data_IF_834237619613
#
_entry.id   IF_834237619613
#
_cell.length_a   1.000
_cell.length_b   1.000
_cell.length_c   1.000
_cell.angle_alpha   90.00
_cell.angle_beta   90.00
_cell.angle_gamma   90.00
#
_symmetry.space_group_name_H-M   'P 1'
#
loop_
_entity.id
_entity.type
_entity.pdbx_description
1 polymer ?
#
# COMPACT_ATOMS: atom_id res chain seq x y z
N UNK A 1 -0.83 -40.56 -27.55
CA UNK A 1 -1.92 -41.18 -26.79
C UNK A 1 -1.69 -41.28 -25.07
N UNK A 2 -0.27 -40.72 -25.23
CA UNK A 2 0.21 -40.64 -23.25
C UNK A 2 -0.69 -39.78 -22.55
N UNK A 3 -0.87 -38.36 -23.60
CA UNK A 3 -1.04 -37.30 -22.85
C UNK A 3 -2.90 -37.36 -22.62
N UNK A 4 -3.93 -38.23 -23.00
CA UNK A 4 -5.07 -37.92 -23.10
C UNK A 4 -5.70 -38.63 -21.58
N UNK A 5 -4.72 -39.68 -20.86
CA UNK A 5 -4.68 -40.34 -20.07
C UNK A 5 -4.93 -40.02 -18.45
N UNK A 6 -4.05 -38.79 -18.94
CA UNK A 6 -3.90 -38.15 -17.09
C UNK A 6 -5.07 -36.97 -17.17
N UNK A 7 -5.56 -36.57 -17.74
CA UNK A 7 -6.76 -35.86 -18.00
C UNK A 7 -8.11 -36.70 -17.34
N UNK A 8 -8.15 -37.74 -17.49
CA UNK A 8 -9.41 -38.67 -17.16
C UNK A 8 -9.17 -39.19 -15.85
N UNK A 9 -7.83 -39.29 -15.04
CA UNK A 9 -7.59 -39.66 -13.64
C UNK A 9 -7.66 -38.19 -12.75
N UNK A 10 -7.67 -37.29 -12.74
CA UNK A 10 -7.95 -36.14 -12.50
C UNK A 10 -9.69 -35.66 -12.07
N UNK A 11 -10.29 -36.05 -13.20
CA UNK A 11 -12.20 -35.67 -13.07
C UNK A 11 -12.79 -36.62 -12.29
N UNK A 12 -12.36 -37.71 -11.85
CA UNK A 12 -12.78 -38.94 -10.60
C UNK A 12 -12.54 -38.69 -8.80
N UNK A 13 -11.98 -37.46 -8.81
CA UNK A 13 -11.58 -37.88 -7.57
C UNK A 13 -11.94 -36.21 -6.74
N UNK A 14 -13.01 -35.70 -7.77
CA UNK A 14 -14.30 -34.32 -7.17
C UNK A 14 -15.55 -34.97 -6.61
N UNK A 15 -15.64 -36.04 -6.55
CA UNK A 15 -16.73 -36.25 -6.67
C UNK A 15 -17.47 -37.37 -5.33
N UNK A 16 -16.53 -36.80 -4.30
CA UNK A 16 -16.64 -37.72 -2.80
C UNK A 16 -16.42 -37.05 -1.64
N UNK A 17 -16.80 -35.50 -1.79
CA UNK A 17 -17.13 -34.96 -0.36
C UNK A 17 -18.34 -33.98 0.06
N UNK A 18 -19.81 -34.50 0.02
CA UNK A 18 -21.07 -33.95 0.34
C UNK A 18 -21.61 -35.08 1.34
N UNK A 19 -21.66 -34.49 2.87
CA UNK A 19 -22.57 -35.14 3.51
C UNK A 19 -21.85 -34.45 4.89
N UNK A 20 -22.35 -33.63 5.53
CA UNK A 20 -22.53 -33.49 7.12
C UNK A 20 -22.79 -31.99 7.52
N UNK A 21 -24.63 -32.44 6.95
CA UNK A 21 -25.53 -31.13 7.76
C UNK A 21 -25.58 -31.37 8.87
N UNK A 22 -24.68 -30.25 10.27
CA UNK A 22 -25.37 -30.70 11.42
C UNK A 22 -26.08 -29.18 11.93
N UNK A 23 -26.88 -29.33 11.73
CA UNK A 23 -28.18 -28.60 11.88
C UNK A 23 -27.79 -28.25 14.11
N UNK A 24 -27.21 -27.22 14.27
CA UNK A 24 -27.31 -27.10 15.54
C UNK A 24 -28.10 -25.55 15.88
N UNK A 25 -29.33 -25.42 16.27
CA UNK A 25 -29.51 -24.33 16.42
C UNK A 25 -29.32 -23.78 18.02
N UNK A 26 -28.70 -22.90 18.24
CA UNK A 26 -28.22 -21.90 19.54
C UNK A 26 -28.85 -20.47 19.65
N UNK A 27 -29.49 -20.29 20.55
CA UNK A 27 -30.74 -19.12 20.65
C UNK A 27 -29.17 -17.75 20.41
N UNK A 28 -30.37 -16.84 20.15
CA UNK A 28 -29.43 -15.69 19.30
C UNK A 28 -30.12 -14.77 20.81
N UNK A 29 -29.41 -14.49 22.20
CA UNK A 29 -29.96 -13.13 23.12
C UNK A 29 -30.86 -12.37 21.96
N UNK A 30 -31.48 -11.52 21.89
CA UNK A 30 -31.89 -10.54 21.70
C UNK A 30 -31.62 -8.84 22.27
N UNK A 31 -30.94 -8.53 21.18
CA UNK A 31 -30.02 -7.02 21.76
C UNK A 31 -31.16 -6.66 22.74
N UNK A 32 -30.77 -6.16 24.19
CA UNK A 32 -31.62 -5.56 25.08
C UNK A 32 -30.63 -4.29 24.71
N UNK A 33 -31.41 -3.27 24.21
CA UNK A 33 -31.75 -1.54 23.86
C UNK A 33 -31.22 -1.18 25.79
N UNK A 34 -29.85 -1.13 26.09
CA UNK A 34 -29.12 -0.45 27.04
C UNK A 34 -29.36 1.16 26.40
N UNK A 35 -30.61 1.36 27.10
CA UNK A 35 -30.83 3.17 27.34
C UNK A 35 -30.07 3.44 28.47
N UNK A 36 -28.95 3.59 28.55
CA UNK A 36 -28.75 4.20 29.77
C UNK A 36 -27.36 4.32 29.61
N UNK A 37 -26.80 5.74 29.42
CA UNK A 37 -25.54 6.41 29.42
C UNK A 37 -25.21 7.41 30.45
N UNK A 38 -25.25 6.33 31.36
CA UNK A 38 -24.40 6.64 32.85
C UNK A 38 -23.13 6.54 33.28
N UNK A 39 -22.51 6.96 32.95
CA UNK A 39 -20.85 6.51 33.67
C UNK A 39 -20.98 6.47 34.89
N UNK A 40 -20.16 5.09 35.30
CA UNK A 40 -20.02 4.24 36.55
C UNK A 40 -18.52 4.51 36.65
N UNK A 41 -18.23 4.69 38.16
CA UNK A 41 -16.91 4.22 38.56
C UNK A 41 -16.64 2.75 38.61
N UNK A 42 -15.62 2.07 38.97
CA UNK A 42 -15.12 0.95 39.35
C UNK A 42 -16.19 0.10 39.70
N UNK A 43 -16.56 0.49 40.92
CA UNK A 43 -17.24 0.25 42.26
C UNK A 43 -19.01 -0.06 42.08
N UNK A 44 -19.21 0.28 40.62
CA UNK A 44 -20.83 0.82 40.19
C UNK A 44 -21.21 1.79 40.73
N UNK A 45 -20.65 2.96 41.13
CA UNK A 45 -21.38 3.91 41.68
C UNK A 45 -21.58 5.11 40.49
N UNK A 46 -22.92 5.58 40.67
CA UNK A 46 -23.51 6.75 39.29
C UNK A 46 -22.39 7.95 39.36
N UNK A 47 -21.39 8.01 39.05
CA UNK A 47 -20.76 10.24 39.11
C UNK A 47 -21.89 10.68 39.17
N UNK A 48 -22.25 11.52 40.26
CA UNK A 48 -23.15 12.53 40.02
C UNK A 48 -22.47 13.91 39.39
N UNK A 49 -23.54 14.46 38.18
CA UNK A 49 -23.44 15.27 37.27
C UNK A 49 -22.95 15.11 36.05
N UNK A 50 -23.16 13.24 35.73
CA UNK A 50 -23.19 12.92 34.51
C UNK A 50 -24.94 12.74 34.10
N UNK A 51 -25.22 14.07 33.99
CA UNK A 51 -26.70 14.06 33.21
C UNK A 51 -26.56 14.30 31.43
N UNK A 52 -27.45 12.76 30.96
CA UNK A 52 -27.06 13.14 29.17
C UNK A 52 -27.88 14.20 28.77
N UNK A 53 -28.77 14.90 29.14
CA UNK A 53 -29.02 15.67 28.73
C UNK A 53 -28.59 17.60 28.61
N UNK A 54 -27.34 17.25 29.27
CA UNK A 54 -26.55 18.51 29.10
C UNK A 54 -25.25 17.81 27.97
N UNK A 55 -25.25 17.72 27.37
CA UNK A 55 -24.53 17.54 26.15
C UNK A 55 -25.32 18.03 25.19
N UNK A 56 -25.25 19.50 25.17
CA UNK A 56 -25.51 20.19 23.64
C UNK A 56 -24.73 19.70 22.83
N UNK A 57 -25.42 19.53 21.61
CA UNK A 57 -24.70 19.62 20.60
C UNK A 57 -22.88 19.50 20.90
N UNK A 58 -21.77 18.93 20.60
CA UNK A 58 -20.64 19.21 20.29
C UNK A 58 -20.61 20.25 19.64
N UNK A 59 -20.24 21.45 19.96
CA UNK A 59 -20.09 22.64 18.30
C UNK A 59 -18.62 21.47 17.88
N UNK A 60 -19.12 21.46 16.31
CA UNK A 60 -17.73 21.03 15.54
C UNK A 60 -17.20 21.63 15.57
N UNK A 61 -15.90 22.08 16.48
CA UNK A 61 -14.52 22.33 15.80
C UNK A 61 -14.44 22.21 14.64
N UNK A 62 -14.23 22.51 13.75
CA UNK A 62 -13.60 22.86 12.51
C UNK A 62 -13.03 21.49 12.26
N UNK A 63 -13.51 20.63 11.77
CA UNK A 63 -12.23 19.66 11.35
C UNK A 63 -10.90 20.41 11.18
N UNK A 64 -9.76 20.33 11.07
CA UNK A 64 -8.43 20.60 10.90
C UNK A 64 -8.23 19.77 9.97
N UNK A 65 -8.67 20.23 8.15
CA UNK A 65 -8.58 19.61 7.38
C UNK A 65 -6.40 19.17 7.22
N UNK A 66 -5.98 18.53 7.35
CA UNK A 66 -4.71 18.46 7.43
C UNK A 66 -4.52 18.79 6.06
N UNK A 67 -4.45 19.79 5.31
CA UNK A 67 -3.63 19.95 4.25
C UNK A 67 -2.42 18.87 3.11
N UNK A 68 -3.09 18.33 2.09
CA UNK A 68 -2.30 17.31 1.34
C UNK A 68 -1.10 17.82 0.90
N UNK A 69 -0.02 17.24 1.60
CA UNK A 69 1.58 17.75 1.38
C UNK A 69 2.08 17.63 -0.19
N UNK A 70 1.05 17.21 -1.00
CA UNK A 70 1.48 16.53 -1.99
C UNK A 70 1.09 17.94 -3.14
N UNK A 71 2.19 18.40 -4.06
CA UNK A 71 2.00 19.38 -4.75
C UNK A 71 2.06 18.57 -6.69
N UNK A 72 1.13 18.79 -7.29
CA UNK A 72 1.47 18.86 -8.71
C UNK A 72 2.20 19.24 -9.30
N UNK A 73 3.29 18.37 -10.28
CA UNK A 73 4.56 19.32 -11.28
C UNK A 73 4.16 18.63 -12.58
N UNK A 74 4.44 20.01 -13.21
CA UNK A 74 4.53 19.65 -15.24
C UNK A 74 5.51 18.72 -15.51
N UNK A 75 7.06 18.55 -14.67
CA UNK A 75 7.86 17.76 -15.31
C UNK A 75 8.30 17.02 -14.11
N UNK A 76 9.78 16.24 -14.14
CA UNK A 76 10.44 15.98 -13.33
C UNK A 76 11.61 17.03 -12.72
N UNK A 77 11.58 17.95 -13.52
CA UNK A 77 12.74 18.76 -13.31
C UNK A 77 12.04 20.16 -12.10
N UNK A 78 10.55 20.39 -12.45
CA UNK A 78 10.00 21.13 -11.49
C UNK A 78 9.93 20.54 -10.55
N UNK A 79 9.62 19.02 -10.26
CA UNK A 79 9.23 18.29 -8.94
C UNK A 79 10.41 18.25 -8.36
N UNK A 80 11.50 17.79 -8.83
CA UNK A 80 13.51 18.21 -8.22
C UNK A 80 13.42 19.07 -7.57
N UNK A 81 13.49 20.33 -8.27
CA UNK A 81 13.14 21.71 -7.80
C UNK A 81 12.70 21.85 -6.20
N UNK A 82 11.24 21.43 -6.65
CA UNK A 82 10.42 21.84 -5.41
C UNK A 82 11.23 20.90 -4.25
N UNK A 83 11.05 19.58 -4.33
CA UNK A 83 12.20 18.38 -3.40
C UNK A 83 13.30 19.05 -2.92
N UNK A 84 14.25 20.10 -3.53
CA UNK A 84 15.23 20.27 -3.27
C UNK A 84 16.39 19.65 -3.68
N UNK A 85 16.57 18.45 -5.16
CA UNK A 85 17.60 17.84 -5.53
C UNK A 85 16.93 17.71 -6.91
N UNK A 86 18.13 16.87 -7.49
CA UNK A 86 17.87 16.57 -8.98
C UNK A 86 17.01 15.49 -9.02
N UNK A 87 16.22 15.28 -9.66
CA UNK A 87 15.52 14.08 -9.41
C UNK A 87 15.56 13.58 -10.93
N UNK A 88 15.55 12.40 -11.51
CA UNK A 88 15.24 11.94 -12.45
C UNK A 88 14.86 10.45 -12.83
N UNK A 89 13.89 10.01 -13.84
CA UNK A 89 13.00 8.72 -13.60
C UNK A 89 12.96 8.65 -15.66
N UNK A 90 12.12 7.59 -15.63
CA UNK A 90 11.88 7.67 -16.79
C UNK A 90 11.22 8.80 -17.78
N UNK A 91 11.30 9.26 -18.95
CA UNK A 91 10.17 10.07 -19.26
C UNK A 91 8.78 9.13 -19.56
N UNK A 92 9.08 8.04 -20.29
CA UNK A 92 7.68 7.57 -20.62
C UNK A 92 7.95 5.73 -20.62
N UNK A 93 6.69 4.90 -19.76
CA UNK A 93 7.68 3.39 -19.79
C UNK A 93 6.09 2.77 -20.82
N UNK A 94 6.58 1.89 -21.63
CA UNK A 94 5.59 1.23 -22.54
C UNK A 94 4.70 0.86 -21.80
N UNK A 95 3.33 0.74 -22.59
CA UNK A 95 1.86 -0.02 -21.85
C UNK A 95 1.60 1.02 -20.53
N UNK A 96 2.32 2.19 -20.27
CA UNK A 96 2.04 2.72 -19.55
C UNK A 96 1.64 4.60 -19.90
N UNK A 97 0.62 4.41 -20.42
CA UNK A 97 0.29 5.74 -21.25
C UNK A 97 0.21 7.29 -20.65
N UNK A 98 -0.12 7.04 -19.05
CA UNK A 98 -0.59 8.17 -18.02
C UNK A 98 0.52 8.29 -17.03
N UNK A 99 0.89 9.68 -16.88
CA UNK A 99 2.28 10.10 -16.19
C UNK A 99 1.76 11.01 -14.97
N UNK A 100 1.71 10.66 -13.56
CA UNK A 100 1.63 12.14 -12.41
C UNK A 100 2.96 12.59 -12.08
N UNK A 101 3.10 13.32 -12.23
CA UNK A 101 4.51 14.08 -11.31
C UNK A 101 4.01 15.02 -9.97
N UNK A 102 4.21 14.67 -8.96
CA UNK A 102 4.34 15.06 -7.86
C UNK A 102 5.77 15.15 -7.16
N UNK A 103 5.97 16.22 -5.88
CA UNK A 103 6.70 16.41 -5.04
C UNK A 103 6.19 17.04 -3.77
N UNK A 104 6.83 16.94 -2.45
CA UNK A 104 6.86 17.40 -1.38
C UNK A 104 7.73 18.36 -1.33
N UNK A 105 7.47 19.16 -0.81
CA UNK A 105 8.83 20.79 -0.59
C UNK A 105 10.02 20.48 0.57
N UNK A 106 11.56 20.37 -0.06
CA UNK A 106 12.24 20.19 0.62
C UNK A 106 12.43 18.63 1.07
N UNK A 107 11.73 17.88 0.56
CA UNK A 107 11.74 16.03 1.10
C UNK A 107 11.68 15.24 0.25
N UNK A 108 10.66 15.01 -0.71
CA UNK A 108 10.31 13.75 -1.62
C UNK A 108 9.75 14.36 -3.09
N UNK A 109 10.04 13.56 -4.36
CA UNK A 109 9.64 13.37 -5.55
C UNK A 109 9.35 12.50 -5.64
N UNK A 110 8.25 12.26 -6.81
CA UNK A 110 7.45 11.00 -7.27
C UNK A 110 7.38 11.53 -8.78
N UNK A 111 7.12 10.25 -9.08
CA UNK A 111 6.65 9.85 -10.96
C UNK A 111 5.83 8.65 -10.81
N UNK A 112 4.55 8.79 -11.08
CA UNK A 112 3.75 7.38 -10.90
C UNK A 112 3.52 7.26 -12.73
N UNK A 113 3.40 5.92 -13.34
CA UNK A 113 3.00 5.42 -14.48
C UNK A 113 1.41 4.63 -14.42
N UNK A 114 0.42 4.74 -15.10
CA UNK A 114 -0.89 4.33 -15.07
C UNK A 114 -1.10 3.35 -16.24
N UNK A 115 -1.04 2.08 -16.70
CA UNK A 115 -1.40 1.41 -17.98
C UNK A 115 -3.57 1.70 -17.29
N UNK A 116 -3.51 1.35 -18.89
CA UNK A 116 -5.32 1.37 -19.42
C UNK A 116 -6.21 0.57 -18.01
N UNK A 117 -5.68 -0.65 -17.84
CA UNK A 117 -5.83 -1.73 -16.60
C UNK A 117 -6.05 -0.96 -15.16
N UNK A 118 -5.39 0.07 -15.04
CA UNK A 118 -4.83 0.85 -13.80
C UNK A 118 -3.66 0.16 -12.87
N UNK A 119 -2.80 -1.05 -13.56
CA UNK A 119 -1.59 -1.15 -13.14
C UNK A 119 -0.54 0.33 -13.19
N UNK A 120 0.32 -0.23 -11.36
CA UNK A 120 0.82 1.33 -11.39
C UNK A 120 2.01 1.28 -11.44
N UNK A 121 3.24 2.15 -11.53
CA UNK A 121 4.69 1.91 -11.48
C UNK A 121 4.84 3.28 -10.72
N UNK A 122 5.31 3.67 -9.52
CA UNK A 122 6.07 4.40 -9.19
C UNK A 122 7.16 4.58 -8.70
N UNK A 123 7.96 5.52 -9.27
CA UNK A 123 9.36 6.08 -8.30
C UNK A 123 9.42 7.26 -7.57
N UNK A 124 10.02 6.89 -6.80
CA UNK A 124 10.69 8.38 -5.54
C UNK A 124 12.12 8.28 -4.95
N UNK A 125 12.31 9.36 -5.09
CA UNK A 125 13.46 9.96 -4.39
C UNK A 125 13.36 10.79 -3.50
N UNK A 126 14.10 10.68 -2.05
CA UNK A 126 13.93 11.40 -1.14
C UNK A 126 15.26 11.91 -0.54
N UNK A 127 14.75 13.03 0.76
CA UNK A 127 15.67 13.02 1.14
C UNK A 127 16.01 12.02 2.61
N UNK A 128 16.81 11.41 2.78
CA UNK A 128 17.10 10.69 4.27
C UNK A 128 17.64 9.03 3.84
N UNK A 129 17.10 8.57 4.50
CA UNK A 129 17.70 6.73 4.87
C UNK A 129 16.51 5.70 4.80
N UNK A 130 15.81 6.19 5.40
CA UNK A 130 14.15 5.71 5.39
C UNK A 130 13.77 5.11 4.72
N UNK A 131 12.74 4.37 4.34
CA UNK A 131 11.96 3.43 3.64
C UNK A 131 10.91 4.69 3.08
N UNK A 132 10.87 5.25 1.76
CA UNK A 132 9.70 6.35 1.17
C UNK A 132 8.95 5.60 0.37
N UNK A 133 9.13 4.41 0.16
CA UNK A 133 7.84 3.85 -0.75
C UNK A 133 6.32 3.87 -0.24
N UNK A 134 6.12 4.15 0.88
CA UNK A 134 4.88 3.94 1.16
C UNK A 134 3.96 2.97 1.18
N UNK A 135 4.32 1.72 0.94
CA UNK A 135 4.12 0.15 1.02
C UNK A 135 4.07 -0.41 2.13
N UNK A 136 2.48 -0.87 2.90
CA UNK A 136 2.59 -1.21 3.66
C UNK A 136 1.90 -2.75 3.45
N UNK A 137 2.15 -3.61 2.48
CA UNK A 137 1.68 -4.85 2.10
C UNK A 137 2.79 -5.70 2.77
N UNK A 138 1.98 -6.73 2.88
CA UNK A 138 2.89 -8.18 3.15
C UNK A 138 3.59 -8.85 1.98
N UNK A 139 4.75 -9.40 2.01
CA UNK A 139 5.07 -10.29 0.77
C UNK A 139 5.67 -11.40 1.11
N UNK A 140 5.54 -12.30 0.68
CA UNK A 140 6.15 -13.87 0.79
C UNK A 140 7.50 -13.64 0.72
N UNK A 141 8.41 -12.72 -0.06
CA UNK A 141 9.15 -12.84 -0.41
C UNK A 141 9.91 -11.47 0.15
N UNK A 142 11.10 -11.29 1.01
CA UNK A 142 12.20 -10.34 1.20
C UNK A 142 13.26 -11.03 1.20
N UNK A 143 13.96 -10.27 0.08
CA UNK A 143 15.65 -10.31 0.18
C UNK A 143 16.56 -9.01 -0.33
N UNK A 144 17.54 -9.11 0.27
CA UNK A 144 18.67 -8.02 -0.59
C UNK A 144 19.38 -8.79 -2.01
N UNK A 145 19.10 -7.71 -2.89
CA UNK A 145 19.90 -7.66 -4.29
C UNK A 145 21.01 -6.71 -4.54
N UNK A 146 21.64 -6.99 -4.77
CA UNK A 146 22.67 -6.14 -6.05
C UNK A 146 22.45 -5.95 -7.32
N UNK A 147 22.32 -4.49 -7.55
CA UNK A 147 21.63 -4.36 -8.94
C UNK A 147 22.21 -2.69 -9.30
N UNK A 148 23.06 -2.88 -10.71
CA UNK A 148 23.67 -1.87 -10.76
C UNK A 148 24.46 -1.51 -9.86
N UNK A 149 25.64 -2.52 -9.24
CA UNK A 149 26.12 -1.67 -7.99
C UNK A 149 25.42 -1.38 -6.76
N UNK A 150 24.21 -1.15 -7.08
CA UNK A 150 23.35 -0.79 -5.72
C UNK A 150 22.64 -1.86 -4.84
N UNK A 151 22.72 -1.84 -3.71
CA UNK A 151 22.10 -3.02 -2.27
C UNK A 151 20.94 -2.62 -2.09
N UNK A 152 19.91 -3.33 -2.67
CA UNK A 152 18.77 -3.25 -2.80
C UNK A 152 17.66 -4.35 -1.66
N UNK A 153 16.85 -3.68 -0.72
CA UNK A 153 16.03 -4.24 -0.41
C UNK A 153 14.55 -4.53 -1.52
N UNK A 154 14.30 -6.00 -1.95
CA UNK A 154 13.70 -6.00 -2.92
C UNK A 154 12.34 -7.02 -2.00
N UNK A 155 11.18 -6.73 -1.80
CA UNK A 155 9.94 -7.37 -1.54
C UNK A 155 9.44 -7.84 -2.55
N UNK A 156 8.54 -8.65 -2.35
CA UNK A 156 7.53 -9.52 -3.63
C UNK A 156 6.72 -11.22 -3.79
N UNK A 157 6.24 -11.27 -4.66
CA UNK A 157 5.72 -12.70 -4.89
C UNK A 157 5.92 -13.04 -5.70
N UNK A 158 5.65 -14.24 -6.05
CA UNK A 158 5.94 -15.33 -7.87
C UNK A 158 7.11 -15.25 -8.10
N UNK A 159 8.23 -14.72 -7.85
CA UNK A 159 9.75 -14.25 -8.17
C UNK A 159 9.39 -13.08 -9.27
N UNK A 160 8.55 -11.89 -8.41
CA UNK A 160 8.49 -10.59 -9.51
C UNK A 160 8.98 -9.82 -8.05
N UNK A 161 9.41 -8.55 -8.28
CA UNK A 161 9.51 -7.81 -7.93
C UNK A 161 8.57 -6.73 -7.49
N UNK A 162 7.51 -6.43 -6.57
CA UNK A 162 6.80 -5.73 -6.12
C UNK A 162 7.42 -4.30 -5.66
N UNK A 163 8.31 -4.38 -4.68
CA UNK A 163 8.92 -2.97 -4.06
C UNK A 163 10.10 -3.27 -3.92
N UNK A 164 11.07 -2.32 -4.75
CA UNK A 164 12.39 -1.98 -4.39
C UNK A 164 12.72 -0.98 -3.42
N UNK A 165 13.37 -0.62 -2.52
CA UNK A 165 14.29 -0.02 -1.93
C UNK A 165 15.80 0.11 -1.54
N UNK A 166 16.74 1.63 -1.92
CA UNK A 166 17.74 1.76 -1.49
C UNK A 166 18.18 3.24 -0.97
N UNK A 167 19.45 3.28 -0.74
CA UNK A 167 19.80 4.41 -0.02
C UNK A 167 21.26 4.78 -0.81
N UNK A 168 21.35 5.88 -1.10
CA UNK A 168 23.15 6.37 -1.56
C UNK A 168 23.55 6.63 0.29
N UNK A 169 23.17 6.73 1.15
CA UNK A 169 23.32 7.58 2.38
C UNK A 169 22.95 9.02 2.68
N UNK A 170 22.69 9.55 1.59
CA UNK A 170 22.28 11.05 1.69
C UNK A 170 20.49 10.84 1.42
N UNK A 171 20.07 10.17 0.53
CA UNK A 171 19.50 10.12 -0.14
C UNK A 171 18.47 8.66 -0.33
N UNK A 172 17.02 8.38 -0.18
CA UNK A 172 16.35 7.36 -0.06
C UNK A 172 15.56 7.04 -1.54
N UNK A 173 15.75 5.98 -2.14
CA UNK A 173 15.01 5.38 -3.39
C UNK A 173 13.77 4.67 -3.63
N UNK A 174 12.99 4.33 -3.86
CA UNK A 174 11.90 3.40 -4.22
C UNK A 174 11.76 3.02 -5.49
N UNK A 175 11.32 2.31 -6.05
CA UNK A 175 10.57 1.86 -6.96
C UNK A 175 9.19 1.07 -6.31
N UNK A 176 7.91 0.81 -6.99
CA UNK A 176 7.39 0.28 -6.67
C UNK A 176 6.10 -0.48 -7.78
N UNK A 177 5.95 -1.37 -7.95
CA UNK A 177 4.84 -1.81 -9.13
C UNK A 177 3.76 -2.94 -8.16
N UNK A 178 2.30 -2.73 -8.79
CA UNK A 178 1.40 -3.19 -8.54
C UNK A 178 1.57 -4.27 -8.96
N UNK A 179 1.67 -4.59 -10.04
CA UNK A 179 1.86 -6.20 -10.96
C UNK A 179 2.67 -6.76 -10.34
N UNK A 180 4.15 -5.97 -10.39
CA UNK A 180 5.25 -7.00 -9.88
C UNK A 180 6.18 -6.51 -10.82
N UNK A 181 7.68 -6.90 -10.72
CA UNK A 181 8.40 -6.43 -12.15
C UNK A 181 9.72 -7.74 -12.27
N UNK A 182 9.80 -8.07 -13.51
CA UNK A 182 11.13 -8.91 -13.42
C UNK A 182 12.44 -8.66 -12.89
N UNK A 183 13.11 -9.14 -12.90
CA UNK A 183 14.65 -8.75 -12.45
C UNK A 183 15.37 -7.65 -13.88
N UNK A 184 14.69 -8.10 -14.76
CA UNK A 184 15.26 -7.10 -16.31
C UNK A 184 15.02 -5.81 -16.19
N UNK A 185 13.23 -5.76 -15.75
CA UNK A 185 12.64 -4.78 -15.66
C UNK A 185 13.35 -3.72 -14.38
N UNK A 186 13.66 -4.56 -13.27
CA UNK A 186 14.35 -4.15 -12.34
C UNK A 186 15.37 -3.34 -12.48
N UNK A 187 16.21 -4.26 -12.93
CA UNK A 187 17.59 -3.36 -13.63
C UNK A 187 17.39 -2.09 -14.16
N UNK A 188 16.62 -2.23 -15.08
CA UNK A 188 16.39 -0.91 -16.39
C UNK A 188 16.01 0.15 -15.30
N UNK A 189 14.98 -0.12 -14.16
CA UNK A 189 14.59 0.88 -13.68
C UNK A 189 15.26 1.52 -12.28
N UNK A 190 16.58 0.48 -12.07
CA UNK A 190 17.54 1.32 -10.93
C UNK A 190 18.29 2.18 -11.68
N UNK A 191 18.65 1.92 -13.36
CA UNK A 191 19.45 2.64 -13.89
C UNK A 191 19.11 4.15 -14.02
N UNK A 192 17.52 3.96 -13.95
CA UNK A 192 17.19 5.33 -14.54
C UNK A 192 16.82 6.15 -13.58
N UNK A 193 16.76 5.82 -12.04
CA UNK A 193 16.21 6.66 -11.22
C UNK A 193 18.07 7.52 -10.44
N UNK A 194 17.82 8.76 -10.27
CA UNK A 194 18.70 9.25 -9.50
C UNK A 194 18.67 10.18 -8.67
#
# INVERSE_FOLDING_TARGET
MKKLIVCVVCLLLVLLSMAACGTKSGDTPAPTTNDGNASYTADGTVIPGSDPRTWGPAEITESVQIPNPWADCSSLEEAGKLAGFSFTAPDALEGYPEKYIAAIENEIAEVIFNDEDGAEICFRKGVGIEDISGDYNDYAVTEIQTVDGKTLTCKGNDGLVSNATWTDGTYAYSIMSTVGMTAEQLSTFVQSLS
#
